data_IF_780748399475
#
_entry.id   IF_780748399475
#
_cell.length_a   1.000
_cell.length_b   1.000
_cell.length_c   1.000
_cell.angle_alpha   90.00
_cell.angle_beta   90.00
_cell.angle_gamma   90.00
#
_symmetry.space_group_name_H-M   'P 1'
#
loop_
_entity.id
_entity.type
_entity.pdbx_description
1 polymer ?
#
# COMPACT_ATOMS: atom_id res chain seq x y z
N UNK A 1 18.75 -18.58 6.07
CA UNK A 1 18.28 -17.21 6.96
C UNK A 1 19.37 -16.35 7.55
N UNK A 2 20.43 -17.10 7.72
CA UNK A 2 22.23 -15.89 8.42
C UNK A 2 22.02 -14.78 7.30
N UNK A 3 22.16 -14.83 6.38
CA UNK A 3 22.19 -13.89 4.90
C UNK A 3 21.23 -12.70 5.37
N UNK A 4 20.21 -13.05 5.39
CA UNK A 4 18.90 -12.37 5.55
C UNK A 4 18.96 -11.38 6.99
N UNK A 5 19.23 -12.20 8.44
CA UNK A 5 19.24 -11.80 9.78
C UNK A 5 20.29 -10.47 9.15
N UNK A 6 21.85 -11.09 8.78
CA UNK A 6 22.67 -10.09 8.30
C UNK A 6 22.42 -8.25 7.63
N UNK A 7 21.47 -9.06 6.96
CA UNK A 7 20.95 -7.80 5.99
C UNK A 7 19.72 -7.06 6.64
N UNK A 8 19.06 -7.82 7.55
CA UNK A 8 17.82 -6.52 8.64
C UNK A 8 18.90 -6.07 9.49
N UNK A 9 19.84 -7.12 10.59
CA UNK A 9 20.65 -6.15 11.32
C UNK A 9 21.18 -5.02 10.85
N UNK A 10 22.32 -5.43 9.55
CA UNK A 10 22.80 -4.16 9.75
C UNK A 10 22.42 -2.92 8.69
N UNK A 11 21.44 -3.09 8.04
CA UNK A 11 20.38 -1.98 7.82
C UNK A 11 19.53 -1.42 8.71
N UNK A 12 18.80 -1.85 9.55
CA UNK A 12 17.68 -1.83 10.15
C UNK A 12 17.32 -1.85 11.97
N UNK A 13 18.75 -2.67 12.26
CA UNK A 13 19.00 -2.89 13.41
C UNK A 13 18.18 -3.62 14.47
N UNK A 14 17.07 -4.96 13.61
CA UNK A 14 16.44 -5.98 13.55
C UNK A 14 16.41 -7.12 13.66
N UNK A 15 16.22 -8.14 14.59
CA UNK A 15 16.08 -9.20 14.79
C UNK A 15 15.00 -9.92 14.24
N UNK A 16 15.27 -10.44 13.05
CA UNK A 16 13.78 -11.17 12.12
C UNK A 16 13.09 -12.47 12.99
N UNK A 17 14.16 -12.93 14.13
CA UNK A 17 13.27 -13.58 14.82
C UNK A 17 12.81 -13.06 15.63
N UNK A 18 12.19 -11.92 16.13
CA UNK A 18 11.40 -11.23 17.03
C UNK A 18 9.94 -11.05 16.60
N UNK A 19 9.62 -10.52 15.42
CA UNK A 19 8.54 -10.60 14.53
C UNK A 19 7.72 -11.93 14.27
N UNK A 20 6.62 -12.36 14.43
CA UNK A 20 5.39 -13.56 14.48
C UNK A 20 5.74 -13.18 13.02
N UNK A 21 5.68 -12.16 12.02
CA UNK A 21 5.31 -12.79 10.78
C UNK A 21 5.95 -11.32 9.79
N UNK A 22 6.35 -12.30 8.89
CA UNK A 22 7.20 -10.86 7.93
C UNK A 22 6.15 -9.90 7.76
N UNK A 23 5.38 -9.76 7.10
CA UNK A 23 4.24 -8.54 7.31
C UNK A 23 4.63 -7.58 8.84
N UNK A 24 4.65 -8.26 10.07
CA UNK A 24 4.47 -7.29 10.71
C UNK A 24 6.08 -6.67 10.87
N UNK A 25 6.96 -7.56 10.68
CA UNK A 25 8.72 -7.18 10.14
C UNK A 25 8.58 -5.95 9.45
N UNK A 26 8.23 -5.99 8.04
CA UNK A 26 7.99 -5.21 7.28
C UNK A 26 7.07 -3.81 7.77
N UNK A 27 6.18 -4.02 8.76
CA UNK A 27 5.63 -2.60 9.34
C UNK A 27 6.10 -1.90 10.50
N UNK A 28 7.12 -2.71 11.22
CA UNK A 28 7.90 -2.65 12.07
C UNK A 28 9.19 -1.57 11.22
N UNK A 29 9.86 -2.35 10.46
CA UNK A 29 10.82 -1.71 9.32
C UNK A 29 10.40 -0.15 8.96
N UNK A 30 8.99 -0.17 8.70
CA UNK A 30 8.70 1.09 7.66
C UNK A 30 8.38 2.39 8.88
N UNK A 31 7.38 1.67 10.25
CA UNK A 31 7.92 2.58 11.51
C UNK A 31 8.80 3.62 11.79
N UNK A 32 9.74 2.60 11.65
CA UNK A 32 11.08 2.81 12.22
C UNK A 32 11.69 3.70 11.31
N UNK A 33 11.70 3.79 10.07
CA UNK A 33 13.02 3.94 9.04
C UNK A 33 12.07 4.84 8.50
N UNK A 34 10.67 4.95 7.91
CA UNK A 34 10.36 5.64 7.12
C UNK A 34 9.00 6.17 7.33
N UNK A 35 8.22 5.75 8.23
CA UNK A 35 6.96 6.21 8.57
C UNK A 35 7.37 7.74 8.94
N UNK A 36 7.14 9.03 8.81
CA UNK A 36 6.48 10.08 9.25
C UNK A 36 5.17 10.79 9.96
N UNK A 37 5.23 10.62 11.06
CA UNK A 37 3.56 10.52 11.99
C UNK A 37 3.64 12.07 11.70
N UNK A 38 4.21 12.75 11.91
CA UNK A 38 4.24 14.71 12.03
C UNK A 38 3.43 15.29 10.77
N UNK A 39 4.20 14.42 9.57
CA UNK A 39 3.47 15.14 8.02
C UNK A 39 2.73 14.12 7.32
N UNK A 40 2.24 12.71 7.36
CA UNK A 40 1.74 11.81 7.15
C UNK A 40 0.87 10.97 8.16
N UNK A 41 0.13 11.24 9.19
CA UNK A 41 -0.17 10.31 9.77
C UNK A 41 -1.19 9.67 9.50
N UNK A 42 -1.16 8.41 9.77
CA UNK A 42 -2.14 7.48 9.42
C UNK A 42 -3.72 7.47 10.60
N UNK A 43 -4.77 7.82 9.93
CA UNK A 43 -5.79 8.10 11.09
C UNK A 43 -6.59 6.71 10.99
N UNK A 44 -7.02 6.69 12.00
CA UNK A 44 -7.87 5.03 12.28
C UNK A 44 -9.35 5.47 12.20
N UNK A 45 -10.16 5.22 11.19
CA UNK A 45 -10.85 5.74 11.06
C UNK A 45 -12.09 4.76 12.17
N UNK A 46 -13.86 5.52 12.09
CA UNK A 46 -14.52 4.68 12.95
C UNK A 46 -15.10 3.49 12.31
N UNK A 47 -15.82 2.92 12.79
CA UNK A 47 -16.54 1.40 12.38
C UNK A 47 -17.26 1.98 9.97
N UNK A 48 -18.28 2.69 10.91
CA UNK A 48 -18.79 3.41 9.52
C UNK A 48 -17.96 3.77 8.28
N UNK A 49 -16.95 4.81 8.77
CA UNK A 49 -15.83 5.06 7.55
C UNK A 49 -15.16 3.93 7.59
N UNK A 50 -14.46 3.06 8.15
CA UNK A 50 -13.99 1.74 7.80
C UNK A 50 -14.73 0.72 6.84
N UNK A 51 -16.13 0.69 7.02
CA UNK A 51 -16.96 -0.35 6.12
C UNK A 51 -17.24 0.38 4.85
N UNK A 52 -17.27 1.66 4.77
CA UNK A 52 -17.43 2.32 3.40
C UNK A 52 -15.84 2.30 2.39
N UNK A 53 -14.90 2.82 3.33
CA UNK A 53 -13.51 2.53 2.62
C UNK A 53 -13.35 0.98 1.79
N UNK A 54 -13.62 -0.08 2.66
CA UNK A 54 -13.43 -1.45 2.51
C UNK A 54 -14.28 -1.93 0.96
N UNK A 55 -15.49 -1.04 0.99
CA UNK A 55 -16.43 -1.68 -0.35
C UNK A 55 -15.73 -0.99 -1.33
N UNK A 56 -14.80 -0.02 -1.40
CA UNK A 56 -14.18 0.17 -2.49
C UNK A 56 -12.70 -0.15 -2.54
N UNK A 57 -12.24 -1.01 -1.67
CA UNK A 57 -10.75 -2.00 -1.58
C UNK A 57 -10.77 -2.93 -2.49
N UNK A 58 -10.49 -2.98 -3.62
CA UNK A 58 -10.30 -3.75 -4.35
C UNK A 58 -8.86 -4.64 -5.03
N UNK A 59 -8.62 -5.58 -5.06
CA UNK A 59 -7.26 -6.07 -5.66
C UNK A 59 -6.65 -5.96 -6.97
N UNK A 60 -5.66 -6.69 -7.27
CA UNK A 60 -5.03 -6.66 -8.12
C UNK A 60 -6.30 -7.06 -9.42
N UNK A 61 -5.85 -7.00 -10.51
CA UNK A 61 -6.75 -6.69 -12.38
C UNK A 61 -6.30 -8.41 -12.47
N UNK A 62 -7.30 -8.97 -12.83
CA UNK A 62 -6.77 -10.31 -13.71
C UNK A 62 -7.96 -10.88 -15.02
N UNK A 63 -6.91 -10.88 -15.77
CA UNK A 63 -7.79 -10.91 -16.87
C UNK A 63 -8.62 -12.81 -16.99
N UNK A 64 -10.19 -12.58 -17.11
CA UNK A 64 -10.50 -14.33 -17.69
C UNK A 64 -10.18 -14.37 -18.72
N UNK A 65 -10.04 -14.57 -19.73
CA UNK A 65 -9.95 -14.92 -21.18
C UNK A 65 -9.21 -16.15 -21.56
N UNK A 66 -9.51 -16.77 -22.86
CA UNK A 66 -8.82 -17.80 -23.07
C UNK A 66 -7.60 -17.93 -23.96
N UNK A 67 -6.55 -16.92 -24.05
CA UNK A 67 -5.40 -16.94 -24.75
C UNK A 67 -5.44 -18.00 -26.04
N UNK A 68 -5.45 -18.31 -26.92
CA UNK A 68 -4.75 -19.26 -27.67
C UNK A 68 -3.42 -18.44 -28.88
N UNK A 69 -2.17 -18.44 -28.59
CA UNK A 69 -1.81 -17.57 -29.44
C UNK A 69 -0.25 -18.26 -29.39
N UNK A 70 0.30 -17.96 -30.36
CA UNK A 70 1.97 -18.40 -30.27
C UNK A 70 2.95 -17.34 -30.60
N UNK A 71 4.02 -17.76 -30.12
CA UNK A 71 5.37 -16.67 -30.05
C UNK A 71 5.12 -14.84 -29.22
N UNK A 72 4.48 -14.97 -28.40
CA UNK A 72 3.95 -13.94 -27.23
C UNK A 72 5.00 -13.78 -26.34
N UNK A 73 5.41 -12.19 -26.08
CA UNK A 73 6.04 -11.73 -24.83
C UNK A 73 5.22 -11.46 -23.65
N UNK A 74 5.92 -11.92 -22.39
CA UNK A 74 5.15 -11.85 -21.47
C UNK A 74 5.82 -10.64 -20.66
N UNK A 75 5.05 -9.59 -20.22
CA UNK A 75 5.67 -8.32 -19.36
C UNK A 75 5.09 -8.64 -18.07
N UNK A 76 5.84 -8.00 -17.04
CA UNK A 76 5.38 -8.20 -15.69
C UNK A 76 6.26 -6.69 -15.21
N UNK A 77 5.39 -6.01 -14.65
CA UNK A 77 6.02 -4.73 -13.57
C UNK A 77 6.87 -4.87 -12.30
N UNK A 78 8.39 -4.34 -12.31
CA UNK A 78 8.78 -4.35 -11.39
C UNK A 78 8.53 -3.74 -10.05
N UNK A 79 8.25 -4.63 -9.29
CA UNK A 79 7.75 -4.30 -7.75
C UNK A 79 6.73 -3.79 -8.00
N UNK A 80 5.32 -3.61 -9.24
CA UNK A 80 4.19 -3.01 -8.56
C UNK A 80 3.80 -2.19 -7.50
N UNK A 81 3.43 -3.04 -6.64
CA UNK A 81 2.87 -2.42 -4.97
C UNK A 81 4.41 -0.86 -4.78
N UNK A 82 5.23 -1.44 -4.61
CA UNK A 82 6.24 -0.55 -4.01
C UNK A 82 6.27 0.43 -4.95
N UNK A 83 6.76 0.24 -6.15
CA UNK A 83 6.91 1.38 -6.99
C UNK A 83 5.37 2.14 -7.02
N UNK A 84 4.17 2.26 -7.18
CA UNK A 84 3.37 2.36 -6.73
C UNK A 84 3.27 3.22 -5.88
N UNK A 85 3.36 2.80 -4.17
CA UNK A 85 3.87 3.81 -2.96
C UNK A 85 4.42 4.89 -3.17
N UNK A 86 5.75 4.58 -4.26
CA UNK A 86 7.00 5.61 -4.00
C UNK A 86 6.76 6.81 -4.86
N UNK A 87 6.59 6.54 -6.43
CA UNK A 87 6.61 7.29 -7.19
C UNK A 87 4.88 8.34 -7.27
N UNK A 88 3.65 7.99 -6.37
CA UNK A 88 2.35 8.95 -6.81
C UNK A 88 2.31 9.14 -5.03
N UNK A 89 1.33 10.61 -4.78
CA UNK A 89 0.71 10.73 -3.90
C UNK A 89 -0.04 9.64 -3.37
N UNK A 90 -0.26 9.32 -2.16
CA UNK A 90 -1.42 8.24 -1.39
C UNK A 90 -1.91 9.04 -0.25
N UNK A 91 -3.09 8.57 -0.52
CA UNK A 91 -4.07 8.88 0.83
C UNK A 91 -3.85 9.10 2.07
N UNK A 92 -3.31 10.01 3.11
CA UNK A 92 -2.86 9.53 5.25
C UNK A 92 -3.38 10.69 5.56
N UNK A 93 -4.30 11.04 5.33
CA UNK A 93 -5.62 12.46 5.94
C UNK A 93 -6.83 11.73 7.11
N UNK A 94 -7.31 12.70 7.50
CA UNK A 94 -8.97 12.07 7.94
C UNK A 94 -9.59 12.52 6.71
N UNK A 95 -10.39 11.52 6.62
CA UNK A 95 -11.63 11.34 5.67
C UNK A 95 -12.83 12.10 5.60
N UNK A 96 -13.19 13.00 4.68
CA UNK A 96 -13.85 13.88 4.64
C UNK A 96 -15.46 13.16 3.69
N UNK A 97 -16.75 13.06 4.46
CA UNK A 97 -17.87 13.03 3.96
C UNK A 97 -18.04 13.76 2.71
N UNK A 98 -18.56 13.97 1.69
CA UNK A 98 -19.29 14.58 0.70
C UNK A 98 -20.08 14.13 -0.29
N UNK A 99 -20.83 14.89 -0.29
CA UNK A 99 -21.86 14.63 -0.94
C UNK A 99 -22.32 15.00 -2.41
N UNK A 100 -21.49 16.45 -2.95
CA UNK A 100 -21.30 16.98 -4.06
C UNK A 100 -20.23 17.06 -4.41
N UNK A 101 -19.70 17.23 -5.92
CA UNK A 101 -18.14 16.51 -6.35
C UNK A 101 -18.14 18.04 -7.32
N UNK A 102 -18.74 18.59 -7.53
CA UNK A 102 -19.07 19.60 -8.36
C UNK A 102 -18.18 20.26 -8.57
N UNK A 103 -17.60 20.80 -7.18
CA UNK A 103 -16.37 21.90 -6.74
C UNK A 103 -15.21 20.78 -6.59
N UNK A 104 -14.90 19.95 -6.61
CA UNK A 104 -13.66 19.20 -6.51
C UNK A 104 -12.92 19.22 -7.79
N UNK A 105 -11.82 19.23 -7.75
CA UNK A 105 -10.68 19.13 -8.63
C UNK A 105 -10.35 17.52 -8.35
N UNK A 106 -10.88 17.01 -9.37
CA UNK A 106 -10.90 15.19 -9.55
C UNK A 106 -9.19 14.01 -9.04
N UNK A 107 -8.20 15.43 -9.47
CA UNK A 107 -6.76 15.12 -9.56
C UNK A 107 -6.53 14.71 -8.15
N UNK A 108 -7.26 16.13 -7.06
CA UNK A 108 -6.76 15.95 -6.09
C UNK A 108 -7.46 15.34 -5.09
N UNK A 109 -8.24 13.87 -5.61
CA UNK A 109 -9.56 13.33 -4.67
C UNK A 109 -8.77 12.01 -4.60
N UNK A 110 -8.79 11.46 -3.84
CA UNK A 110 -8.51 10.14 -3.11
C UNK A 110 -9.86 10.09 -2.46
N UNK A 111 -11.06 9.74 -3.58
CA UNK A 111 -12.37 9.00 -3.03
C UNK A 111 -12.64 7.57 -3.27
N UNK A 112 -13.52 7.25 -2.30
CA UNK A 112 -14.33 5.84 -2.86
C UNK A 112 -15.43 5.80 -2.59
N UNK A 113 -16.44 5.27 -3.79
CA UNK A 113 -17.29 5.55 -4.63
C UNK A 113 -18.53 4.54 -4.61
#
# INVERSE_FOLDING_TARGET
MLKAEDIHWSKFQIDTEDPMTLSVLAMRIFRQNSYNYKNFPIHIPNRNVDTFIRHGHYGGHTDVYKPFAEDLYYYDVNSLYPFVMKEFTMPGGVPVWRKNLEEVELDTLFGFF
#
